data_IF_188894130501
#
_entry.id   IF_188894130501
#
_cell.length_a   1.000
_cell.length_b   1.000
_cell.length_c   1.000
_cell.angle_alpha   90.00
_cell.angle_beta   90.00
_cell.angle_gamma   90.00
#
_symmetry.space_group_name_H-M   'P 1'
#
loop_
_entity.id
_entity.type
_entity.pdbx_description
1 polymer ?
#
# COMPACT_ATOMS: atom_id res chain seq x y z
N UNK A 1 2.38 -7.99 -0.94
CA UNK A 1 2.84 -8.02 0.49
C UNK A 1 1.28 -8.97 0.76
N UNK A 2 1.37 -9.45 2.23
CA UNK A 2 -0.08 -10.00 2.77
C UNK A 2 -1.07 -9.23 3.14
N UNK A 3 -2.06 -10.04 2.92
CA UNK A 3 -3.42 -8.96 2.98
C UNK A 3 -3.09 -8.81 4.76
N UNK A 4 -3.73 -7.48 4.86
CA UNK A 4 -3.72 -6.50 6.24
C UNK A 4 -2.31 -5.82 6.82
N UNK A 5 -1.51 -6.15 5.59
CA UNK A 5 -0.17 -5.40 5.80
C UNK A 5 -0.02 -4.15 5.74
N UNK A 6 0.76 -3.40 6.64
CA UNK A 6 0.29 -1.96 5.97
C UNK A 6 1.83 -1.90 5.73
N UNK A 7 2.70 -0.95 5.44
CA UNK A 7 4.38 -0.44 5.07
C UNK A 7 4.71 0.83 4.39
N UNK A 8 5.09 1.99 5.12
CA UNK A 8 5.71 2.86 4.72
C UNK A 8 7.21 2.80 3.53
N UNK A 9 6.97 3.55 2.55
CA UNK A 9 8.01 3.38 1.87
C UNK A 9 8.55 4.83 1.26
N UNK A 10 9.52 5.21 1.08
CA UNK A 10 10.17 6.50 0.47
C UNK A 10 11.45 6.27 -0.59
N UNK A 11 11.39 6.70 -1.60
CA UNK A 11 12.66 6.88 -2.57
C UNK A 11 12.78 5.18 -2.87
N UNK A 12 11.43 4.91 -3.59
CA UNK A 12 11.22 3.54 -4.28
C UNK A 12 10.65 3.49 -5.28
N UNK A 13 10.96 2.34 -5.85
CA UNK A 13 10.18 2.32 -7.14
C UNK A 13 8.74 1.88 -7.14
N UNK A 14 8.09 1.93 -8.57
CA UNK A 14 6.37 1.43 -8.09
C UNK A 14 5.94 -0.14 -8.14
N UNK A 15 7.22 -0.67 -7.88
CA UNK A 15 6.83 -2.35 -8.14
C UNK A 15 5.43 -2.46 -8.83
N UNK A 16 5.70 -2.43 -10.05
CA UNK A 16 4.38 -2.96 -11.18
C UNK A 16 3.33 -2.58 -10.67
N UNK A 17 2.87 -0.76 -9.78
CA UNK A 17 1.84 -0.32 -9.79
C UNK A 17 1.43 0.44 -10.60
N UNK A 18 0.83 0.36 -11.91
CA UNK A 18 0.80 1.35 -13.09
C UNK A 18 0.12 2.73 -12.52
N UNK A 19 -0.56 3.38 -11.39
CA UNK A 19 -0.58 4.24 -10.98
C UNK A 19 0.50 5.32 -10.30
N UNK A 20 1.37 4.29 -10.04
CA UNK A 20 2.70 4.94 -9.19
C UNK A 20 3.51 4.91 -10.13
N UNK A 21 4.00 4.48 -11.33
CA UNK A 21 4.41 4.70 -12.27
C UNK A 21 4.29 5.68 -12.91
N UNK A 22 3.00 6.03 -13.26
CA UNK A 22 2.57 6.93 -14.30
C UNK A 22 3.10 8.75 -13.38
N UNK A 23 3.11 8.17 -11.77
CA UNK A 23 3.28 9.35 -10.77
C UNK A 23 4.78 9.41 -10.83
N UNK A 24 5.46 8.68 -11.06
CA UNK A 24 7.11 8.73 -11.51
C UNK A 24 7.25 9.55 -12.51
N UNK A 25 6.88 9.10 -13.14
CA UNK A 25 6.91 9.70 -14.86
C UNK A 25 6.86 11.17 -15.05
N UNK A 26 5.71 11.40 -14.30
CA UNK A 26 4.71 13.06 -14.00
C UNK A 26 5.74 13.94 -13.37
N UNK A 27 6.46 13.26 -12.15
CA UNK A 27 7.10 13.91 -11.40
C UNK A 27 8.94 14.06 -11.30
N UNK A 28 8.80 13.06 -12.19
CA UNK A 28 10.50 12.95 -12.96
C UNK A 28 10.99 12.18 -11.81
N UNK A 29 10.34 11.41 -10.75
CA UNK A 29 11.28 11.09 -10.07
C UNK A 29 10.17 10.39 -8.83
N UNK A 30 10.73 9.07 -8.28
CA UNK A 30 10.25 8.85 -6.83
C UNK A 30 10.70 8.92 -5.30
N UNK A 31 11.15 10.14 -5.60
CA UNK A 31 11.48 10.81 -3.92
C UNK A 31 10.57 10.99 -3.57
N UNK A 32 9.36 10.11 -2.73
CA UNK A 32 8.18 10.58 -2.25
C UNK A 32 7.88 9.17 -1.17
N UNK A 33 7.55 9.82 -0.50
CA UNK A 33 6.27 8.67 0.84
C UNK A 33 5.24 8.16 0.14
N UNK A 34 5.08 6.98 0.30
CA UNK A 34 4.02 6.10 -0.28
C UNK A 34 3.08 5.42 1.08
N UNK A 35 2.46 5.25 1.27
CA UNK A 35 1.73 4.25 2.25
C UNK A 35 1.38 2.86 1.75
N UNK A 36 1.85 1.63 1.63
CA UNK A 36 1.20 0.31 1.10
C UNK A 36 0.48 -0.12 1.84
N UNK A 37 -0.97 -1.04 1.12
CA UNK A 37 -1.63 -1.37 2.07
C UNK A 37 -1.37 -3.08 1.05
N UNK A 38 -1.42 -4.33 2.18
CA UNK A 38 -1.24 -5.41 0.56
C UNK A 38 -2.49 -6.26 1.08
N UNK A 39 -2.78 -6.56 -0.53
CA UNK A 39 -4.23 -7.25 -0.77
C UNK A 39 -3.57 -8.64 -1.00
N UNK A 40 -2.21 -9.46 -0.65
CA UNK A 40 -1.80 -10.68 -0.98
C UNK A 40 -1.21 -10.10 -2.12
N UNK A 41 -1.04 -11.68 -3.18
CA UNK A 41 -0.65 -11.87 -4.18
C UNK A 41 -1.81 -12.91 -4.71
N UNK A 42 -2.27 -12.72 -6.20
CA UNK A 42 -2.74 -13.58 -6.72
C UNK A 42 -2.05 -15.02 -6.83
N UNK A 43 -3.06 -16.12 -6.55
CA UNK A 43 -2.82 -17.63 -6.79
C UNK A 43 -2.06 -17.25 -8.09
N UNK A 44 -1.06 -19.04 -7.89
CA UNK A 44 -0.56 -19.10 -9.36
C UNK A 44 -1.40 -19.74 -10.25
N UNK A 45 -1.11 -19.13 -11.19
CA UNK A 45 -1.78 -18.92 -12.09
C UNK A 45 -2.99 -18.03 -12.88
N UNK A 46 -3.21 -17.02 -11.75
CA UNK A 46 -4.37 -16.00 -11.60
C UNK A 46 -3.63 -14.75 -12.70
N UNK A 47 -3.94 -13.98 -13.51
CA UNK A 47 -3.47 -12.84 -14.16
C UNK A 47 -3.83 -11.61 -12.93
N UNK A 48 -2.15 -10.91 -12.33
CA UNK A 48 -2.26 -9.74 -11.67
C UNK A 48 -3.77 -9.27 -11.94
N UNK A 49 -3.66 -8.48 -13.18
CA UNK A 49 -4.86 -7.53 -13.63
C UNK A 49 -5.92 -7.69 -13.52
N UNK A 50 -6.41 -9.17 -13.43
CA UNK A 50 -7.62 -9.33 -13.05
C UNK A 50 -8.19 -9.95 -11.56
N UNK A 51 -6.67 -10.17 -10.95
CA UNK A 51 -6.91 -9.92 -9.05
C UNK A 51 -7.33 -8.95 -8.74
N UNK A 52 -6.26 -7.55 -9.34
CA UNK A 52 -6.68 -6.16 -8.47
C UNK A 52 -8.27 -5.51 -8.99
N UNK A 53 -8.83 -6.25 -9.87
CA UNK A 53 -10.35 -5.94 -9.87
C UNK A 53 -11.28 -7.22 -9.29
N UNK A 54 -10.99 -8.32 -8.88
CA UNK A 54 -11.98 -9.04 -7.97
C UNK A 54 -12.57 -8.32 -6.53
N UNK A 55 -13.40 -8.90 -5.90
CA UNK A 55 -14.23 -8.34 -4.62
C UNK A 55 -13.06 -8.80 -4.12
N UNK A 56 -12.84 -8.45 -2.50
CA UNK A 56 -12.72 -9.10 -1.15
C UNK A 56 -13.09 -9.77 -0.44
N UNK A 57 -12.72 -11.65 -0.44
CA UNK A 57 -13.43 -12.14 0.02
C UNK A 57 -14.55 -12.18 1.34
N UNK A 58 -15.45 -12.85 1.77
CA UNK A 58 -15.89 -12.54 3.24
C UNK A 58 -15.42 -12.42 4.36
N UNK A 59 -14.00 -13.39 4.53
CA UNK A 59 -13.12 -12.81 5.31
C UNK A 59 -12.12 -11.81 5.67
N UNK A 60 -12.06 -11.65 4.41
CA UNK A 60 -11.18 -9.86 4.36
C UNK A 60 -12.29 -8.77 4.12
N UNK A 61 -13.06 -8.78 4.03
CA UNK A 61 -14.09 -7.76 3.89
C UNK A 61 -14.81 -7.44 5.53
N UNK A 62 -14.75 -8.60 6.20
CA UNK A 62 -14.42 -8.30 7.85
C UNK A 62 -13.73 -7.63 8.54
N UNK A 63 -12.29 -7.83 8.06
CA UNK A 63 -10.86 -7.24 8.47
C UNK A 63 -10.97 -5.73 7.99
N UNK A 64 -11.19 -5.51 6.83
CA UNK A 64 -11.00 -4.01 5.89
C UNK A 64 -11.28 -2.94 7.00
N UNK A 65 -12.40 -2.69 7.91
CA UNK A 65 -12.76 -1.61 8.39
C UNK A 65 -11.84 -1.54 9.54
N UNK A 66 -10.69 -2.42 10.05
CA UNK A 66 -9.80 -2.46 10.90
C UNK A 66 -8.80 -1.97 10.26
N UNK A 67 -8.48 -2.73 9.26
CA UNK A 67 -7.20 -2.35 8.56
C UNK A 67 -7.33 -0.94 7.66
N UNK A 68 -8.30 -0.22 7.38
CA UNK A 68 -8.98 1.04 7.29
C UNK A 68 -8.10 2.18 8.46
N UNK A 69 -8.92 1.66 9.43
CA UNK A 69 -8.61 2.41 10.48
C UNK A 69 -7.10 2.79 11.37
N UNK A 70 -6.37 1.35 10.76
CA UNK A 70 -5.32 1.64 11.17
C UNK A 70 -4.17 2.36 10.12
N UNK A 71 -4.76 2.20 9.01
CA UNK A 71 -4.29 2.91 7.61
C UNK A 71 -4.33 4.38 8.29
N UNK A 72 -5.65 4.67 8.55
CA UNK A 72 -5.56 6.16 8.56
C UNK A 72 -4.42 6.88 9.70
N UNK A 73 -4.38 5.99 11.08
CA UNK A 73 -3.68 6.03 11.88
C UNK A 73 -2.05 6.35 11.55
N UNK A 74 -1.60 5.44 10.62
CA UNK A 74 -0.73 5.85 10.27
C UNK A 74 -0.14 6.66 9.23
N UNK A 75 -1.53 7.45 8.53
CA UNK A 75 -1.10 8.27 7.86
C UNK A 75 -1.27 9.79 8.59
N UNK A 76 -1.79 9.77 9.62
CA UNK A 76 -1.42 10.86 10.66
C UNK A 76 -0.26 10.62 11.54
N UNK A 77 -0.14 9.91 11.93
CA UNK A 77 1.53 9.94 12.23
C UNK A 77 2.26 10.49 11.31
N UNK A 78 2.79 9.69 9.72
CA UNK A 78 3.59 10.16 8.87
C UNK A 78 3.04 11.94 8.65
N UNK A 79 2.07 12.86 8.43
CA UNK A 79 1.80 13.89 8.64
C UNK A 79 2.39 14.41 9.82
N UNK A 80 2.10 14.02 11.11
CA UNK A 80 2.32 14.94 12.47
C UNK A 80 4.24 14.76 12.53
N UNK A 81 4.50 13.75 12.43
CA UNK A 81 6.08 13.07 12.92
C UNK A 81 7.04 13.34 11.72
N UNK A 82 6.52 12.99 10.67
CA UNK A 82 7.41 12.22 9.12
C UNK A 82 7.60 11.14 8.91
N UNK A 83 7.72 10.88 7.87
CA UNK A 83 8.62 9.43 7.37
C UNK A 83 9.06 8.63 8.23
N UNK A 84 10.49 9.00 8.60
CA UNK A 84 10.87 8.07 9.62
C UNK A 84 10.17 7.80 10.37
N UNK A 85 9.59 8.59 11.32
CA UNK A 85 9.18 7.89 12.56
C UNK A 85 7.69 7.40 12.01
N UNK A 86 7.24 7.54 10.97
CA UNK A 86 6.51 6.23 10.77
C UNK A 86 6.70 5.29 10.18
N UNK A 87 7.72 5.42 9.56
CA UNK A 87 8.25 4.13 9.07
C UNK A 87 8.64 3.13 10.62
N UNK A 88 8.96 3.70 11.29
CA UNK A 88 9.84 3.34 12.80
C UNK A 88 8.34 2.44 13.41
N UNK A 89 7.63 3.02 13.17
CA UNK A 89 6.22 2.81 14.06
C UNK A 89 5.41 1.55 13.21
N UNK A 90 5.61 1.44 11.68
CA UNK A 90 4.50 0.61 11.37
C UNK A 90 4.95 0.05 10.08
N UNK A 91 6.21 -0.07 9.65
CA UNK A 91 6.70 -0.85 9.04
C UNK A 91 7.40 -2.56 9.69
#
# INVERSE_FOLDING_TARGET
>A
MEFGKIRFVFDSSSAGHKGVESLIESLGGYEFGRLRVGIARPPDGVDPEKYVLEEFTPKEQQELPSLISRSLEAVKSYIEFGIEAAMNRYN
#
